data_IF_076735065391
#
_entry.id   IF_076735065391
#
_cell.length_a   1.000
_cell.length_b   1.000
_cell.length_c   1.000
_cell.angle_alpha   90.00
_cell.angle_beta   90.00
_cell.angle_gamma   90.00
#
_symmetry.space_group_name_H-M   'P 1'
#
loop_
_entity.id
_entity.type
_entity.pdbx_description
1 polymer ?
#
# COMPACT_ATOMS: atom_id res chain seq x y z
N UNK A 1 47.94 46.21 -19.90
CA UNK A 1 47.59 44.72 -18.63
C UNK A 1 45.80 45.59 -18.36
N UNK A 2 45.28 45.26 -18.95
CA UNK A 2 43.37 45.37 -18.61
C UNK A 2 43.49 44.21 -17.81
N UNK A 3 42.69 44.44 -16.69
CA UNK A 3 42.35 43.42 -15.78
C UNK A 3 41.08 42.71 -16.17
N UNK A 4 40.60 42.57 -17.68
CA UNK A 4 39.62 42.05 -18.05
C UNK A 4 40.33 41.14 -18.95
N UNK A 5 41.09 40.48 -19.12
CA UNK A 5 41.83 39.34 -19.62
C UNK A 5 42.29 37.89 -18.62
N UNK A 6 41.63 38.74 -17.66
CA UNK A 6 41.42 37.04 -16.75
C UNK A 6 40.61 35.93 -17.63
N UNK A 7 41.35 34.62 -17.77
CA UNK A 7 40.76 33.83 -18.38
C UNK A 7 39.76 32.99 -17.83
N UNK A 8 38.38 33.00 -17.91
CA UNK A 8 37.34 33.06 -17.00
C UNK A 8 37.66 31.40 -17.02
N UNK A 9 37.27 30.87 -16.08
CA UNK A 9 37.68 29.61 -15.55
C UNK A 9 36.58 28.67 -15.86
N UNK A 10 36.97 28.25 -16.74
CA UNK A 10 35.87 26.99 -17.80
C UNK A 10 35.92 25.68 -16.66
N UNK A 11 34.24 25.76 -16.76
CA UNK A 11 34.29 24.94 -15.44
C UNK A 11 34.82 23.38 -15.37
N UNK A 12 35.21 23.20 -14.71
CA UNK A 12 35.98 22.00 -14.48
C UNK A 12 35.56 20.71 -14.14
N UNK A 13 34.87 20.03 -15.80
CA UNK A 13 34.19 18.91 -16.11
C UNK A 13 34.40 17.66 -15.68
N UNK A 14 35.11 17.58 -14.55
CA UNK A 14 35.25 16.85 -13.51
C UNK A 14 34.39 17.08 -12.50
N UNK A 15 34.28 18.58 -11.95
CA UNK A 15 33.84 18.69 -10.83
C UNK A 15 32.17 18.66 -11.32
N UNK A 16 31.71 19.03 -12.97
CA UNK A 16 30.48 18.97 -12.99
C UNK A 16 30.00 17.83 -13.55
N UNK A 17 30.80 16.21 -13.76
CA UNK A 17 30.36 15.55 -13.95
C UNK A 17 29.95 14.97 -12.25
N UNK A 18 30.86 14.77 -11.23
CA UNK A 18 30.70 14.75 -9.98
C UNK A 18 29.20 14.87 -9.72
N UNK A 19 28.93 16.24 -9.53
CA UNK A 19 27.82 17.05 -9.00
C UNK A 19 26.83 16.35 -10.14
N UNK A 20 26.38 16.14 -11.18
CA UNK A 20 25.58 15.21 -11.79
C UNK A 20 25.73 13.77 -11.55
N UNK A 21 26.06 13.14 -10.83
CA UNK A 21 26.56 12.15 -10.05
C UNK A 21 25.63 12.13 -8.92
N UNK A 22 25.78 13.03 -8.43
CA UNK A 22 25.17 13.06 -7.22
C UNK A 22 24.14 13.31 -7.03
N UNK A 23 23.74 14.24 -8.40
CA UNK A 23 22.55 14.49 -8.52
C UNK A 23 21.19 13.45 -9.48
N UNK A 24 21.78 12.60 -9.65
CA UNK A 24 21.23 11.64 -10.25
C UNK A 24 20.95 10.50 -9.29
N UNK A 25 22.29 10.27 -8.05
CA UNK A 25 21.91 9.33 -6.92
C UNK A 25 20.79 9.86 -6.07
N UNK A 26 20.94 11.22 -5.80
CA UNK A 26 19.47 11.67 -4.58
C UNK A 26 18.31 11.47 -5.41
N UNK A 27 18.11 11.54 -6.99
CA UNK A 27 16.88 11.39 -7.61
C UNK A 27 16.64 9.83 -7.74
N UNK A 28 17.90 8.74 -7.87
CA UNK A 28 17.35 7.59 -7.28
C UNK A 28 16.83 7.16 -5.82
N UNK A 29 17.49 7.80 -5.15
CA UNK A 29 17.73 7.50 -3.99
C UNK A 29 15.75 8.10 -3.35
N UNK A 30 15.25 9.10 -4.03
CA UNK A 30 14.09 9.90 -3.85
C UNK A 30 13.01 8.86 -4.26
N UNK A 31 13.28 8.42 -5.50
CA UNK A 31 12.43 7.69 -6.25
C UNK A 31 12.35 6.41 -5.20
N UNK A 32 13.02 5.62 -5.03
CA UNK A 32 13.04 4.18 -3.93
C UNK A 32 12.23 4.74 -2.82
N UNK A 33 12.48 6.02 -2.22
CA UNK A 33 11.85 6.42 -0.77
C UNK A 33 10.69 6.73 -1.12
N UNK A 34 9.99 6.96 -2.12
CA UNK A 34 8.52 6.99 -2.75
C UNK A 34 7.99 5.66 -3.02
N UNK A 35 8.37 4.81 -3.63
CA UNK A 35 8.17 3.32 -4.10
C UNK A 35 7.50 2.53 -2.88
N UNK A 36 8.69 2.99 -1.54
CA UNK A 36 8.98 1.81 -0.42
C UNK A 36 8.18 2.46 0.57
N UNK A 37 8.20 3.43 0.71
CA UNK A 37 7.43 4.31 2.04
C UNK A 37 6.59 3.70 2.71
N UNK A 38 5.74 3.35 2.04
CA UNK A 38 4.19 2.31 2.43
C UNK A 38 4.63 1.26 2.38
N UNK A 39 5.52 0.69 2.33
CA UNK A 39 5.66 -1.50 1.87
C UNK A 39 5.36 -2.00 3.09
N UNK A 40 5.65 -1.18 4.40
CA UNK A 40 5.56 -2.19 5.60
C UNK A 40 3.90 -2.21 5.79
N UNK A 41 3.32 -1.25 5.59
CA UNK A 41 1.51 -1.28 5.58
C UNK A 41 0.95 -1.93 4.23
N UNK A 42 1.79 -1.78 3.49
CA UNK A 42 0.97 -2.96 2.10
C UNK A 42 1.27 -4.09 2.52
N UNK A 43 2.00 -4.74 2.80
CA UNK A 43 2.29 -5.79 3.55
C UNK A 43 1.84 -6.56 4.56
N UNK A 44 1.47 -5.47 5.28
CA UNK A 44 0.71 -6.42 6.48
C UNK A 44 -0.79 -6.58 6.07
N UNK A 45 -1.09 -5.62 4.94
CA UNK A 45 -2.28 -6.08 4.22
C UNK A 45 -2.64 -7.27 3.74
N UNK A 46 -1.37 -7.38 2.73
CA UNK A 46 -1.65 -8.23 1.75
C UNK A 46 -1.23 -9.51 2.48
N UNK A 47 -0.78 -10.04 3.83
CA UNK A 47 -0.53 -10.88 4.89
C UNK A 47 -2.22 -11.17 5.17
N UNK A 48 -3.05 -9.64 5.81
CA UNK A 48 -4.29 -10.09 5.95
C UNK A 48 -5.38 -10.81 5.32
N UNK A 49 -4.73 -10.14 4.32
CA UNK A 49 -6.29 -10.44 3.02
C UNK A 49 -5.47 -12.58 2.29
N UNK A 50 -4.16 -11.93 2.27
CA UNK A 50 -3.79 -14.29 2.22
C UNK A 50 -4.36 -15.13 2.91
N UNK A 51 -4.81 -14.41 4.29
CA UNK A 51 -5.19 -15.28 5.23
C UNK A 51 -6.51 -15.33 5.08
N UNK A 52 -7.45 -14.32 4.77
CA UNK A 52 -8.78 -14.58 4.19
C UNK A 52 -9.02 -15.13 3.03
N UNK A 53 -7.77 -15.37 2.05
CA UNK A 53 -8.09 -15.85 0.86
C UNK A 53 -7.99 -17.38 0.97
N UNK A 54 -6.82 -18.20 2.20
CA UNK A 54 -6.57 -18.93 2.51
C UNK A 54 -7.88 -19.70 3.26
N UNK A 55 -8.90 -19.00 3.81
CA UNK A 55 -10.06 -19.42 4.43
C UNK A 55 -9.58 -19.53 6.03
N UNK A 56 -7.95 -18.70 6.76
CA UNK A 56 -7.80 -18.69 8.15
C UNK A 56 -8.44 -17.61 9.03
N UNK A 57 -9.93 -17.52 8.76
CA UNK A 57 -10.17 -16.58 9.96
C UNK A 57 -9.57 -16.50 10.98
N UNK A 58 -8.98 -17.32 11.95
CA UNK A 58 -8.37 -16.75 12.94
C UNK A 58 -6.68 -16.06 12.52
N UNK A 59 -6.42 -16.50 11.70
CA UNK A 59 -5.24 -15.46 11.60
C UNK A 59 -5.41 -14.42 10.99
N UNK A 60 -6.31 -14.40 10.35
CA UNK A 60 -7.12 -12.52 9.63
C UNK A 60 -7.55 -12.09 10.97
N UNK A 61 -8.22 -12.74 11.66
CA UNK A 61 -8.34 -12.04 13.13
C UNK A 61 -7.10 -11.48 14.15
N UNK A 62 -6.23 -12.04 14.36
CA UNK A 62 -5.07 -11.53 14.82
C UNK A 62 -4.51 -10.88 14.21
N UNK A 63 -4.09 -10.79 12.91
CA UNK A 63 -3.47 -9.61 11.88
C UNK A 63 -4.36 -8.27 12.38
N UNK A 64 -5.50 -8.40 12.52
CA UNK A 64 -5.99 -6.90 12.59
C UNK A 64 -5.57 -6.58 13.69
N UNK A 65 -5.50 -7.07 14.61
CA UNK A 65 -5.26 -6.86 16.14
C UNK A 65 -6.51 -5.77 16.94
N UNK A 66 -7.55 -7.03 16.61
CA UNK A 66 -8.43 -6.30 17.46
C UNK A 66 -8.23 -5.39 18.28
N UNK A 67 -9.54 -4.63 18.72
CA UNK A 67 -9.48 -4.19 20.13
C UNK A 67 -10.83 -5.18 20.79
N UNK A 68 -10.83 -5.02 22.39
CA UNK A 68 -11.72 -6.08 22.99
C UNK A 68 -12.82 -6.10 22.39
N UNK A 69 -13.44 -4.41 21.83
CA UNK A 69 -14.69 -3.99 20.84
C UNK A 69 -14.97 -4.89 19.95
N UNK A 70 -13.60 -5.45 19.15
CA UNK A 70 -14.33 -6.30 18.25
C UNK A 70 -14.12 -7.76 18.13
N UNK A 71 -14.87 -8.44 18.58
CA UNK A 71 -14.89 -9.97 18.86
C UNK A 71 -14.73 -10.74 17.54
N UNK A 72 -14.17 -11.82 17.88
CA UNK A 72 -14.20 -12.65 16.64
C UNK A 72 -15.50 -13.13 15.72
N UNK A 73 -16.87 -12.87 16.61
CA UNK A 73 -18.39 -12.92 16.20
C UNK A 73 -18.36 -11.67 15.11
N UNK A 74 -17.97 -10.39 15.59
CA UNK A 74 -18.07 -8.92 14.97
C UNK A 74 -17.07 -9.04 13.93
N UNK A 75 -15.80 -9.69 13.69
CA UNK A 75 -14.97 -9.84 12.84
C UNK A 75 -15.60 -11.04 11.92
N UNK A 76 -16.38 -12.02 12.24
CA UNK A 76 -16.42 -13.21 11.18
C UNK A 76 -18.13 -12.53 10.51
N UNK A 77 -18.80 -11.78 11.11
CA UNK A 77 -19.52 -10.64 10.54
C UNK A 77 -19.42 -9.70 9.22
N UNK A 78 -18.27 -9.41 9.21
CA UNK A 78 -17.95 -8.45 8.59
C UNK A 78 -16.79 -9.28 7.39
N UNK A 79 -15.84 -10.18 7.57
CA UNK A 79 -15.20 -10.89 6.93
C UNK A 79 -15.08 -12.35 6.68
N UNK A 80 -16.19 -13.30 7.87
CA UNK A 80 -16.39 -14.40 7.46
C UNK A 80 -16.71 -14.80 6.12
N UNK A 81 -16.99 -16.42 6.20
CA UNK A 81 -17.96 -17.06 4.45
C UNK A 81 -19.22 -16.48 4.29
N UNK A 82 -19.81 -15.92 5.73
CA UNK A 82 -21.26 -14.89 5.49
C UNK A 82 -21.10 -14.06 5.36
N UNK A 83 -20.29 -12.95 5.95
CA UNK A 83 -19.90 -12.03 6.27
C UNK A 83 -20.51 -10.67 5.10
N UNK A 84 -20.54 -9.46 5.67
CA UNK A 84 -20.19 -8.51 4.60
C UNK A 84 -19.29 -8.04 3.45
N UNK A 85 -18.15 -8.31 3.64
CA UNK A 85 -17.24 -8.71 2.58
C UNK A 85 -16.88 -9.86 2.12
N UNK A 86 -17.03 -10.94 2.78
CA UNK A 86 -16.58 -12.63 2.45
C UNK A 86 -17.71 -13.17 0.99
N UNK A 87 -17.55 -13.74 0.90
CA UNK A 87 -16.45 -14.73 0.98
C UNK A 87 -15.18 -13.84 0.48
N UNK A 88 -13.85 -14.26 0.75
CA UNK A 88 -12.83 -13.50 -0.21
C UNK A 88 -12.19 -14.60 -0.90
N UNK A 89 -12.03 -14.90 -1.90
CA UNK A 89 -11.32 -15.96 -2.69
C UNK A 89 -10.16 -15.50 -3.59
N UNK A 90 -10.30 -13.90 -4.21
CA UNK A 90 -8.93 -13.18 -4.45
C UNK A 90 -9.32 -11.62 -4.05
N UNK A 91 -8.07 -11.24 -4.74
CA UNK A 91 -8.04 -9.55 -3.81
C UNK A 91 -7.24 -9.00 -4.65
N UNK A 92 -7.19 -7.56 -4.91
CA UNK A 92 -6.32 -6.31 -5.96
C UNK A 92 -6.11 -5.46 -5.03
N UNK A 93 -4.45 -4.95 -4.61
CA UNK A 93 -4.86 -3.80 -4.07
C UNK A 93 -4.88 -2.34 -5.60
N UNK A 94 -5.61 -2.10 -5.24
CA UNK A 94 -5.95 -0.64 -6.66
C UNK A 94 -5.19 0.18 -5.85
N UNK A 95 -4.84 1.18 -4.52
CA UNK A 95 -4.52 2.15 -4.14
C UNK A 95 -3.80 1.84 -2.89
N UNK A 96 -2.69 2.34 -2.26
CA UNK A 96 -2.08 2.96 -0.89
C UNK A 96 -2.06 4.45 -0.76
N UNK A 97 -2.09 5.06 0.38
CA UNK A 97 -2.09 6.33 0.49
C UNK A 97 -2.61 6.46 1.80
N UNK A 98 -2.02 7.75 2.28
CA UNK A 98 -2.06 8.50 3.26
C UNK A 98 -2.99 9.40 3.08
N UNK A 99 -4.20 9.62 4.36
CA UNK A 99 -5.22 10.41 4.27
C UNK A 99 -4.25 11.43 5.34
N UNK A 100 -4.84 12.67 4.63
CA UNK A 100 -4.24 14.05 5.78
C UNK A 100 -4.82 13.51 6.84
N UNK A 101 -3.60 14.15 7.54
CA UNK A 101 -3.37 14.08 8.59
C UNK A 101 -3.45 12.92 10.26
N UNK A 102 -3.58 11.63 9.05
CA UNK A 102 -3.81 10.34 9.66
C UNK A 102 -2.39 9.83 10.65
N UNK A 103 -2.74 8.92 11.32
CA UNK A 103 -1.47 8.19 11.79
C UNK A 103 -1.87 6.60 11.19
N UNK A 104 -2.60 6.47 10.02
CA UNK A 104 -2.63 5.65 9.46
C UNK A 104 -2.29 5.35 7.85
N UNK A 105 -2.22 4.42 7.17
CA UNK A 105 -1.64 4.31 5.85
C UNK A 105 -3.52 3.43 5.10
N UNK A 106 -3.81 4.67 4.07
CA UNK A 106 -5.35 3.60 3.80
C UNK A 106 -4.83 2.94 2.37
N UNK A 107 -5.38 1.70 2.43
CA UNK A 107 -5.42 0.54 1.24
C UNK A 107 -6.12 0.37 0.83
N UNK A 108 -6.59 0.65 -0.42
CA UNK A 108 -8.21 0.45 -1.00
C UNK A 108 -7.67 -0.77 -2.01
N UNK A 109 -8.78 -2.18 -1.59
CA UNK A 109 -9.01 -3.14 -2.45
C UNK A 109 -9.36 -3.41 -3.18
N UNK A 110 -9.77 -4.03 -3.86
CA UNK A 110 -10.94 -5.19 -5.03
C UNK A 110 -11.05 -6.41 -4.28
N UNK A 111 -11.86 -6.98 -3.97
CA UNK A 111 -12.40 -8.07 -3.03
C UNK A 111 -13.06 -8.97 -4.14
N UNK A 112 -13.01 -10.61 -4.15
CA UNK A 112 -13.93 -11.28 -5.10
C UNK A 112 -14.14 -12.11 -4.58
N UNK A 113 -15.40 -13.06 -4.46
CA UNK A 113 -16.06 -14.15 -4.11
C UNK A 113 -15.08 -15.40 -5.62
N UNK A 114 -14.86 -15.18 -6.34
CA UNK A 114 -14.24 -15.68 -7.12
C UNK A 114 -12.81 -15.62 -7.33
N UNK A 115 -12.33 -16.85 -7.66
CA UNK A 115 -11.02 -17.19 -7.93
C UNK A 115 -10.66 -17.58 -9.67
N UNK A 116 -9.38 -17.20 -10.25
CA UNK A 116 -9.18 -15.66 -10.55
C UNK A 116 -9.65 -14.54 -10.03
N UNK A 117 -9.04 -13.18 -9.81
CA UNK A 117 -9.89 -12.28 -10.11
C UNK A 117 -10.63 -12.09 -11.02
N UNK A 118 -12.06 -11.65 -11.22
CA UNK A 118 -12.85 -11.48 -12.64
C UNK A 118 -12.19 -10.58 -13.35
N UNK A 119 -11.74 -10.49 -14.49
CA UNK A 119 -11.47 -9.71 -15.58
C UNK A 119 -12.82 -8.91 -16.01
N UNK A 120 -12.63 -7.71 -16.65
CA UNK A 120 -13.65 -6.81 -17.29
C UNK A 120 -14.56 -7.24 -18.40
N UNK A 121 -14.07 -8.89 -18.79
CA UNK A 121 -14.50 -9.27 -19.80
C UNK A 121 -15.94 -10.68 -19.48
N UNK A 122 -15.52 -10.61 -17.91
CA UNK A 122 -16.55 -11.54 -17.37
C UNK A 122 -17.40 -10.23 -16.62
N UNK A 123 -18.69 -9.50 -17.53
CA UNK A 123 -19.50 -8.75 -16.93
C UNK A 123 -20.14 -9.13 -15.38
N UNK A 124 -20.72 -10.57 -15.44
CA UNK A 124 -21.70 -11.06 -14.42
C UNK A 124 -20.58 -10.91 -12.95
N UNK A 125 -19.55 -11.94 -13.32
CA UNK A 125 -18.58 -11.38 -12.30
C UNK A 125 -18.16 -10.47 -11.71
N UNK A 126 -17.44 -9.28 -12.76
CA UNK A 126 -17.13 -7.90 -12.57
C UNK A 126 -17.78 -6.94 -11.44
N UNK A 127 -19.29 -7.09 -11.87
CA UNK A 127 -20.22 -6.38 -11.11
C UNK A 127 -20.38 -6.83 -9.97
N UNK A 128 -19.88 -8.10 -9.20
CA UNK A 128 -19.79 -8.78 -7.71
C UNK A 128 -18.72 -8.78 -6.79
N UNK A 129 -17.49 -7.68 -7.98
CA UNK A 129 -16.59 -7.15 -7.25
C UNK A 129 -17.12 -6.03 -6.10
N UNK A 130 -15.88 -6.54 -5.02
CA UNK A 130 -15.98 -4.99 -3.77
C UNK A 130 -15.27 -4.49 -3.91
N UNK A 131 -15.08 -3.18 -3.86
CA UNK A 131 -14.23 -2.27 -2.79
C UNK A 131 -14.24 -1.65 -1.67
N UNK A 132 -13.04 -2.52 -0.56
CA UNK A 132 -13.02 -2.02 0.72
C UNK A 132 -11.53 -1.16 1.18
N UNK A 133 -11.81 0.25 1.63
CA UNK A 133 -10.79 0.67 2.14
C UNK A 133 -10.37 0.14 3.39
N UNK A 134 -9.04 0.12 4.08
CA UNK A 134 -8.79 -0.11 5.18
C UNK A 134 -7.80 0.15 5.27
N UNK A 135 -7.72 1.30 6.84
CA UNK A 135 -6.66 2.36 7.67
C UNK A 135 -6.10 0.75 8.33
N UNK A 136 -4.70 0.85 7.74
CA UNK A 136 -3.18 1.16 8.76
C UNK A 136 -2.86 1.39 9.45
N UNK A 137 -2.24 1.07 10.70
CA UNK A 137 -1.85 2.57 11.45
C UNK A 137 -0.27 1.61 11.42
N UNK A 138 0.46 2.70 11.75
CA UNK A 138 1.64 2.99 11.04
C UNK A 138 2.87 2.37 12.43
N UNK A 139 2.14 2.53 13.70
CA UNK A 139 2.65 2.25 14.85
C UNK A 139 2.87 1.04 14.87
N UNK A 140 1.71 0.05 14.98
CA UNK A 140 1.45 -1.50 15.52
C UNK A 140 1.02 -2.10 14.46
N UNK A 141 0.82 -2.04 13.16
CA UNK A 141 0.02 -2.18 11.81
C UNK A 141 -1.65 -2.93 12.45
N UNK A 142 -2.11 -2.50 13.32
CA UNK A 142 -3.23 -2.97 13.33
C UNK A 142 -4.33 -1.91 12.12
N UNK A 143 -5.21 -2.82 12.12
CA UNK A 143 -6.13 -2.42 11.12
C UNK A 143 -7.39 -1.48 11.45
N UNK A 144 -8.43 -0.84 10.85
CA UNK A 144 -9.54 -0.27 10.86
C UNK A 144 -9.78 -0.36 9.69
N UNK A 145 -11.49 0.30 10.29
CA UNK A 145 -12.21 1.30 8.65
C UNK A 145 -11.70 2.78 9.12
N UNK A 146 -12.19 3.22 7.68
CA UNK A 146 -12.33 4.42 8.05
C UNK A 146 -13.23 5.29 8.92
N UNK A 147 -13.11 6.48 9.47
CA UNK A 147 -14.18 6.83 10.16
C UNK A 147 -15.43 7.38 9.47
#
# INVERSE_FOLDING_TARGET
>A
MTLLDAPADKPDKSRAMVFTIIALALVVLALFYFAFRYYPEKKAAEHFFDALVAGDTATAHQLWKPSPSYAMKDFLADWGPEGYYGPVKSYKILKVYRPDKANAIAVRVAISAFSPMPDISDAEKSRKIKVVTIWVLTSDKSFSFPP
#
